data_IF_804555146163
#
_entry.id   IF_804555146163
#
_cell.length_a   1.000
_cell.length_b   1.000
_cell.length_c   1.000
_cell.angle_alpha   90.00
_cell.angle_beta   90.00
_cell.angle_gamma   90.00
#
_symmetry.space_group_name_H-M   'P 1'
#
loop_
_entity.id
_entity.type
_entity.pdbx_description
1 polymer ?
#
# COMPACT_ATOMS: atom_id res chain seq x y z
N UNK A 1 -26.47 -18.50 -19.16
CA UNK A 1 -25.37 -18.85 -19.92
C UNK A 1 -24.72 -19.97 -19.29
N UNK A 2 -24.79 -21.34 -20.42
CA UNK A 2 -24.12 -23.24 -19.51
C UNK A 2 -23.01 -22.14 -19.06
N UNK A 3 -22.45 -23.09 -17.24
CA UNK A 3 -21.31 -23.25 -17.62
C UNK A 3 -20.40 -24.33 -18.16
N UNK A 4 -19.13 -22.98 -18.84
CA UNK A 4 -17.91 -24.16 -19.64
C UNK A 4 -17.61 -25.10 -18.78
N UNK A 5 -17.39 -26.26 -19.21
CA UNK A 5 -16.70 -27.34 -18.30
C UNK A 5 -14.98 -27.41 -18.96
N UNK A 6 -14.56 -27.48 -18.13
CA UNK A 6 -12.80 -27.28 -17.83
C UNK A 6 -11.89 -27.84 -17.28
N UNK A 7 -11.10 -28.63 -17.66
CA UNK A 7 -10.08 -29.72 -17.61
C UNK A 7 -9.59 -29.10 -16.31
N UNK A 8 -9.57 -30.41 -15.10
CA UNK A 8 -8.54 -29.46 -14.03
C UNK A 8 -7.18 -29.82 -14.22
N UNK A 9 -6.51 -30.46 -15.16
CA UNK A 9 -4.84 -30.37 -15.96
C UNK A 9 -5.05 -28.58 -16.25
N UNK A 10 -6.18 -27.99 -16.70
CA UNK A 10 -6.04 -26.63 -17.66
C UNK A 10 -6.21 -25.71 -16.55
N UNK A 11 -7.14 -25.59 -15.44
CA UNK A 11 -6.80 -25.40 -14.17
C UNK A 11 -5.89 -24.92 -13.71
N UNK A 12 -5.25 -26.16 -13.07
CA UNK A 12 -3.69 -26.11 -12.25
C UNK A 12 -2.55 -25.63 -13.32
N UNK A 13 -2.80 -25.53 -14.97
CA UNK A 13 -1.41 -25.19 -15.72
C UNK A 13 -1.96 -23.64 -15.28
N UNK A 14 -3.09 -23.07 -15.86
CA UNK A 14 -3.19 -21.80 -16.50
C UNK A 14 -3.51 -20.92 -15.23
N UNK A 15 -5.37 -21.30 -14.77
CA UNK A 15 -5.85 -20.16 -14.03
C UNK A 15 -5.20 -19.98 -12.52
N UNK A 16 -4.88 -21.34 -12.05
CA UNK A 16 -4.10 -21.36 -10.38
C UNK A 16 -3.01 -20.63 -10.79
N UNK A 17 -1.64 -20.28 -11.66
CA UNK A 17 -0.73 -19.68 -11.93
C UNK A 17 -1.15 -18.35 -11.91
N UNK A 18 -2.00 -17.66 -12.67
CA UNK A 18 -2.51 -16.38 -12.89
C UNK A 18 -3.04 -16.06 -12.01
N UNK A 19 -3.10 -16.50 -10.97
CA UNK A 19 -4.38 -16.71 -9.46
C UNK A 19 -2.34 -16.25 -8.24
N UNK A 20 -2.25 -16.94 -8.90
CA UNK A 20 -1.29 -17.21 -7.70
C UNK A 20 -0.38 -15.84 -7.68
N UNK A 21 0.27 -15.73 -9.35
CA UNK A 21 0.59 -14.40 -9.40
C UNK A 21 0.08 -13.08 -9.22
N UNK A 22 -1.11 -12.84 -9.56
CA UNK A 22 -1.76 -11.95 -8.96
C UNK A 22 -1.99 -11.77 -7.24
N UNK A 23 -1.94 -12.57 -6.62
CA UNK A 23 -2.07 -12.72 -5.58
C UNK A 23 -0.40 -12.55 -4.92
N UNK A 24 0.24 -12.73 -5.25
CA UNK A 24 1.70 -12.45 -4.87
C UNK A 24 2.33 -10.51 -5.05
N UNK A 25 2.06 -10.28 -5.89
CA UNK A 25 1.96 -8.63 -6.66
C UNK A 25 1.39 -8.12 -5.67
N UNK A 26 0.04 -8.68 -5.04
CA UNK A 26 -0.93 -7.84 -4.09
C UNK A 26 -0.20 -7.61 -2.50
N UNK A 27 0.18 -8.91 -2.31
CA UNK A 27 0.16 -9.59 -0.63
C UNK A 27 1.68 -9.48 -0.17
N UNK A 28 2.63 -9.57 -1.02
CA UNK A 28 4.18 -9.51 -1.14
C UNK A 28 4.52 -8.01 -1.10
N UNK A 29 5.29 -7.19 -0.24
CA UNK A 29 5.95 -6.03 -0.92
C UNK A 29 6.94 -6.09 -1.46
N UNK A 30 6.79 -5.19 -3.01
CA UNK A 30 8.18 -5.08 -3.52
C UNK A 30 9.23 -4.73 -2.94
N UNK A 31 10.19 -4.80 -3.65
CA UNK A 31 12.27 -5.50 -2.83
C UNK A 31 12.85 -3.61 -2.98
N UNK A 32 11.36 -3.10 -4.17
CA UNK A 32 12.55 -1.58 -4.60
C UNK A 32 11.43 -0.31 -4.20
N UNK A 33 10.43 -0.77 -3.29
CA UNK A 33 9.49 0.47 -3.00
C UNK A 33 9.48 0.23 -1.27
N UNK A 34 9.34 -1.08 -1.12
CA UNK A 34 8.74 -1.63 0.28
C UNK A 34 6.92 -1.58 0.25
N UNK A 35 7.01 -1.11 -0.59
CA UNK A 35 5.15 -1.41 -0.54
C UNK A 35 4.42 -2.54 -1.22
N UNK A 36 3.36 -2.75 -0.43
CA UNK A 36 1.88 -3.52 -1.22
C UNK A 36 1.26 -2.51 -2.29
N UNK A 37 0.68 -3.55 -2.62
CA UNK A 37 -0.35 -2.78 -4.24
C UNK A 37 -1.35 -1.26 -3.82
N UNK A 38 -1.76 -1.74 -2.42
CA UNK A 38 -2.66 -1.11 -1.86
C UNK A 38 -1.77 -0.34 -1.12
N UNK A 39 -0.76 0.05 -0.96
CA UNK A 39 -0.21 0.92 0.01
C UNK A 39 0.41 1.56 -1.32
N UNK A 40 1.09 1.52 -2.26
CA UNK A 40 1.33 1.94 -3.19
C UNK A 40 0.12 3.05 -4.22
N UNK A 41 -0.95 2.37 -4.23
CA UNK A 41 -1.96 3.10 -4.48
C UNK A 41 -2.58 4.53 -3.68
N UNK A 42 -2.18 3.86 -2.41
CA UNK A 42 -3.17 4.82 -1.33
C UNK A 42 -1.68 6.09 -1.43
N UNK A 43 -0.15 5.66 -1.58
CA UNK A 43 0.78 6.72 -1.84
C UNK A 43 0.52 7.74 -2.99
N UNK A 44 0.62 6.98 -4.31
CA UNK A 44 0.30 7.84 -5.18
C UNK A 44 -0.93 8.85 -5.22
N UNK A 45 -2.33 8.41 -4.83
CA UNK A 45 -3.25 9.29 -4.38
C UNK A 45 -3.80 10.42 -3.86
N UNK A 46 -2.64 9.97 -2.96
CA UNK A 46 -2.15 10.94 -1.57
C UNK A 46 -1.70 12.22 -1.93
N UNK A 47 -0.30 11.98 -2.59
CA UNK A 47 0.44 12.69 -3.72
C UNK A 47 -0.29 13.83 -4.50
N UNK A 48 -1.00 12.74 -5.29
CA UNK A 48 -1.34 13.38 -6.40
C UNK A 48 -2.82 14.51 -6.37
N UNK A 49 -3.52 13.66 -5.26
CA UNK A 49 -4.73 14.40 -5.04
C UNK A 49 -5.27 15.13 -3.63
N UNK A 50 -4.06 14.82 -2.61
CA UNK A 50 -3.76 15.48 -1.52
C UNK A 50 -2.68 16.41 -0.90
N UNK A 51 -1.55 17.01 -1.62
CA UNK A 51 -0.68 17.22 -1.38
C UNK A 51 -0.28 17.86 -0.15
N UNK A 52 -1.10 18.79 0.43
CA UNK A 52 -0.56 19.43 1.54
C UNK A 52 -1.76 19.59 2.53
N UNK A 53 -3.07 18.64 2.43
CA UNK A 53 -4.33 18.99 3.10
C UNK A 53 -4.66 17.63 3.96
N UNK A 54 -4.96 17.69 5.08
CA UNK A 54 -5.64 16.21 6.06
C UNK A 54 -6.83 16.17 5.40
N UNK A 55 -7.30 14.84 4.89
CA UNK A 55 -8.54 14.07 4.51
C UNK A 55 -8.85 13.35 5.17
N UNK A 56 -10.36 13.24 4.95
CA UNK A 56 -10.88 12.16 6.12
C UNK A 56 -10.64 10.66 5.47
N UNK A 57 -10.20 9.62 5.89
CA UNK A 57 -9.29 8.32 5.51
C UNK A 57 -10.44 7.83 4.39
N UNK A 58 -11.98 8.12 4.96
CA UNK A 58 -13.00 7.18 4.11
C UNK A 58 -12.55 8.16 3.03
N UNK A 59 -12.75 9.40 2.86
CA UNK A 59 -12.49 9.64 1.59
C UNK A 59 -11.15 9.41 0.47
N UNK A 60 -10.44 9.32 1.18
CA UNK A 60 -9.04 9.30 0.54
C UNK A 60 -9.23 7.34 -0.20
N UNK A 61 -9.72 6.61 0.83
CA UNK A 61 -9.81 5.21 0.22
C UNK A 61 -10.91 5.76 -1.45
N UNK A 62 -12.15 6.07 -0.92
CA UNK A 62 -12.85 6.40 -1.99
C UNK A 62 -12.34 6.90 -3.14
N UNK A 63 -11.83 8.00 -3.18
CA UNK A 63 -11.07 8.42 -4.52
C UNK A 63 -9.93 7.73 -4.70
N UNK A 64 -8.83 7.07 -3.66
CA UNK A 64 -8.00 5.91 -4.32
C UNK A 64 -8.47 4.83 -5.29
N UNK A 65 -9.84 4.18 -4.74
CA UNK A 65 -10.34 2.91 -5.17
C UNK A 65 -10.68 3.65 -6.79
N UNK A 66 -11.54 4.89 -6.88
CA UNK A 66 -11.62 5.16 -8.08
C UNK A 66 -10.51 5.90 -8.86
N UNK A 67 -9.58 6.48 -9.00
CA UNK A 67 -8.32 6.93 -8.90
C UNK A 67 -7.72 6.16 -9.59
N UNK A 68 -7.45 4.40 -8.91
CA UNK A 68 -6.31 3.68 -9.54
C UNK A 68 -7.15 2.22 -9.95
N UNK A 69 -8.63 1.85 -10.28
CA UNK A 69 -8.91 0.79 -10.59
C UNK A 69 -8.95 0.11 -9.35
N UNK A 70 -9.10 -0.01 -8.20
CA UNK A 70 -9.23 -0.97 -6.81
C UNK A 70 -9.92 -2.13 -7.18
N UNK A 71 -9.87 -3.31 -7.38
CA UNK A 71 -10.84 -3.79 -7.42
C UNK A 71 -11.47 -4.57 -6.03
N UNK A 72 -11.08 -4.05 -4.72
CA UNK A 72 -11.28 -4.91 -3.64
C UNK A 72 -12.01 -4.11 -2.77
N UNK A 73 -12.73 -2.94 -3.12
CA UNK A 73 -13.46 -2.38 -2.44
C UNK A 73 -12.85 -1.04 -1.34
N UNK A 74 -13.29 0.02 -1.60
CA UNK A 74 -12.79 1.11 -0.63
C UNK A 74 -12.69 0.64 1.05
N UNK A 75 -13.34 0.14 1.52
CA UNK A 75 -13.75 -0.38 2.99
C UNK A 75 -12.24 -0.80 3.42
N UNK A 76 -11.56 -1.65 2.46
CA UNK A 76 -10.17 -2.42 2.20
C UNK A 76 -8.94 -1.56 2.75
N UNK A 77 -8.95 -0.40 1.57
CA UNK A 77 -8.14 1.04 1.56
C UNK A 77 -7.95 1.43 2.67
N UNK A 78 -9.58 1.72 3.54
CA UNK A 78 -9.62 2.73 4.81
C UNK A 78 -8.62 1.96 5.80
N UNK A 79 -8.69 0.78 6.02
CA UNK A 79 -8.21 -0.01 6.54
C UNK A 79 -6.67 0.17 7.04
N UNK A 80 -5.95 -0.21 5.19
CA UNK A 80 -4.66 0.02 5.29
C UNK A 80 -4.54 1.35 5.69
N UNK A 81 -5.07 2.67 5.01
CA UNK A 81 -4.58 4.03 5.30
C UNK A 81 -4.46 4.41 6.94
N UNK A 82 -5.66 3.81 7.76
CA UNK A 82 -5.22 3.67 9.12
C UNK A 82 -3.78 3.37 9.76
N UNK A 83 -3.60 1.80 9.14
CA UNK A 83 -2.74 0.98 9.48
C UNK A 83 -1.08 1.88 9.43
N UNK A 84 -0.86 2.37 7.67
CA UNK A 84 0.03 3.37 7.32
C UNK A 84 0.44 4.84 8.21
N UNK A 85 -0.83 5.19 9.02
CA UNK A 85 -0.81 6.63 10.14
C UNK A 85 -0.40 6.05 11.40
N UNK A 86 -0.41 4.85 11.84
CA UNK A 86 -0.37 4.15 12.99
C UNK A 86 1.27 4.54 13.03
N UNK A 87 1.09 5.24 14.71
CA UNK A 87 2.82 5.85 14.90
C UNK A 87 3.33 5.22 16.26
N UNK A 88 2.50 4.47 16.96
CA UNK A 88 2.88 3.66 18.45
C UNK A 88 4.02 2.59 17.79
N UNK A 89 4.81 1.95 19.19
CA UNK A 89 5.80 0.93 18.97
C UNK A 89 5.03 -0.52 18.85
N UNK A 90 5.55 -0.78 17.94
CA UNK A 90 5.07 -1.97 17.59
C UNK A 90 4.25 -1.35 16.28
N UNK A 91 3.47 -0.93 15.97
CA UNK A 91 3.00 -0.51 14.81
C UNK A 91 4.63 0.15 13.34
N UNK A 92 3.77 1.29 13.14
CA UNK A 92 5.17 1.82 11.70
C UNK A 92 6.54 2.26 12.57
N UNK A 93 7.48 2.13 12.61
CA UNK A 93 8.70 3.03 12.95
C UNK A 93 8.63 4.52 12.48
N UNK A 94 8.46 4.06 11.04
CA UNK A 94 8.34 5.31 10.40
C UNK A 94 6.85 5.70 9.86
N UNK A 95 6.27 5.97 9.80
CA UNK A 95 5.06 6.30 9.84
C UNK A 95 4.94 7.28 8.28
N UNK A 96 4.19 6.50 6.99
CA UNK A 96 4.32 7.26 5.58
C UNK A 96 3.29 8.66 5.89
N UNK A 97 2.60 8.12 6.05
CA UNK A 97 0.79 9.38 6.57
C UNK A 97 0.79 9.74 8.27
N UNK A 98 0.41 10.51 8.43
CA UNK A 98 -0.31 11.14 9.63
C UNK A 98 -1.15 11.23 10.12
N UNK A 99 -2.13 10.89 11.33
CA UNK A 99 -3.23 11.50 11.66
C UNK A 99 -3.32 12.39 12.65
N UNK A 100 -4.72 12.94 12.51
CA UNK A 100 -4.55 14.35 13.03
C UNK A 100 -6.01 13.99 13.96
N UNK A 101 -6.65 13.39 13.36
CA UNK A 101 -8.20 13.40 14.24
C UNK A 101 -8.63 11.62 14.36
N UNK A 102 -9.40 11.19 15.08
CA UNK A 102 -9.48 10.01 15.79
C UNK A 102 -8.50 9.14 15.90
N UNK A 103 -8.98 8.04 16.55
CA UNK A 103 -8.38 6.81 17.24
C UNK A 103 -8.01 5.85 16.46
N UNK A 104 -6.29 6.00 16.03
CA UNK A 104 -5.13 5.33 15.44
C UNK A 104 -4.34 4.01 16.31
N UNK A 105 -5.95 3.94 17.36
CA UNK A 105 -4.71 2.87 18.03
C UNK A 105 -3.26 3.34 19.48
N UNK A 106 -2.84 2.37 19.93
CA UNK A 106 -2.14 2.36 20.50
C UNK A 106 -1.09 0.81 21.28
N UNK A 107 -0.34 0.96 21.83
CA UNK A 107 0.35 -0.60 22.23
C UNK A 107 -0.15 -1.37 22.85
N UNK A 108 -1.00 -0.77 23.36
CA UNK A 108 -2.11 -2.05 24.28
C UNK A 108 -3.45 -2.58 23.50
N UNK A 109 -3.84 -1.31 22.59
CA UNK A 109 -5.30 -1.64 21.89
C UNK A 109 -4.81 -1.25 20.30
N UNK A 110 -4.52 -2.14 19.65
CA UNK A 110 -3.62 -1.36 18.21
C UNK A 110 -5.02 -1.34 17.57
N UNK A 111 -6.13 -1.30 17.59
CA UNK A 111 -7.59 -1.48 16.52
C UNK A 111 -7.88 0.06 16.28
N UNK A 112 -7.99 0.79 15.42
CA UNK A 112 -8.42 1.88 14.75
C UNK A 112 -9.55 2.32 14.79
N UNK A 113 -9.80 3.49 15.06
CA UNK A 113 -11.46 3.96 14.90
C UNK A 113 -11.86 3.67 13.28
N UNK A 114 -13.15 3.54 13.44
CA UNK A 114 -13.76 3.48 11.85
C UNK A 114 -13.18 4.34 10.87
N UNK A 115 -12.58 4.38 9.58
CA UNK A 115 -12.40 5.51 8.62
C UNK A 115 -12.92 6.23 8.58
N UNK A 116 -14.54 6.82 8.50
CA UNK A 116 -15.32 7.69 8.85
C UNK A 116 -14.65 8.61 9.61
N UNK A 117 -14.01 8.63 11.11
CA UNK A 117 -13.40 9.18 12.41
C UNK A 117 -12.44 9.55 12.05
N UNK A 118 -11.23 8.57 11.27
CA UNK A 118 -9.83 9.34 10.73
C UNK A 118 -9.79 10.40 9.90
N UNK A 119 -8.97 11.45 10.06
CA UNK A 119 -8.11 11.79 9.40
C UNK A 119 -6.78 12.19 9.10
N UNK A 120 -6.20 11.70 7.57
CA UNK A 120 -4.64 11.86 7.36
C UNK A 120 -4.07 12.65 6.65
N UNK A 121 -2.80 12.79 6.41
CA UNK A 121 -1.91 13.62 5.59
C UNK A 121 -0.94 12.63 5.49
N UNK A 122 0.06 13.66 4.61
CA UNK A 122 1.14 13.08 4.15
C UNK A 122 1.97 13.40 5.52
N UNK A 123 2.72 12.19 5.72
CA UNK A 123 3.93 12.88 6.57
C UNK A 123 5.45 13.68 6.01
N UNK A 124 6.23 14.19 6.73
CA UNK A 124 7.09 14.86 6.38
C UNK A 124 7.93 14.04 5.90
N UNK A 125 8.52 12.58 6.52
CA UNK A 125 9.06 11.51 5.64
C UNK A 125 8.74 11.46 4.76
N UNK A 126 7.29 11.10 4.22
CA UNK A 126 7.11 10.63 2.79
C UNK A 126 7.33 11.75 1.69
N UNK A 127 7.88 12.81 1.76
CA UNK A 127 7.54 13.60 1.09
C UNK A 127 9.41 13.94 0.82
N UNK A 128 9.93 13.13 1.81
CA UNK A 128 11.71 13.52 1.94
C UNK A 128 12.22 12.06 1.22
N UNK A 129 10.79 11.16 0.89
CA UNK A 129 11.71 9.70 0.54
C UNK A 129 11.22 9.35 -0.81
N UNK A 130 10.20 10.22 -1.43
CA UNK A 130 10.03 10.44 -2.42
C UNK A 130 10.12 11.52 -3.70
N UNK A 131 11.15 11.26 -3.87
CA UNK A 131 11.55 12.32 -5.54
C UNK A 131 10.44 12.50 -6.26
N UNK A 132 10.22 13.97 -6.65
CA UNK A 132 8.97 14.29 -7.81
C UNK A 132 9.17 14.36 -8.77
N UNK A 133 10.74 14.30 -8.92
CA UNK A 133 11.54 14.47 -10.50
C UNK A 133 11.34 12.86 -10.74
N UNK A 134 11.20 12.02 -10.06
CA UNK A 134 11.26 10.54 -11.11
C UNK A 134 10.02 10.50 -11.66
N UNK A 135 8.78 11.17 -11.26
CA UNK A 135 7.84 10.71 -11.95
C UNK A 135 7.63 10.74 -13.68
N UNK A 136 8.80 11.38 -13.65
CA UNK A 136 9.01 11.40 -15.51
C UNK A 136 9.49 10.75 -15.57
N UNK A 137 10.31 9.91 -15.22
CA UNK A 137 11.28 8.30 -15.71
C UNK A 137 10.28 7.35 -15.49
N UNK A 138 9.85 7.12 -14.28
CA UNK A 138 9.09 5.83 -14.01
C UNK A 138 8.10 5.19 -14.68
N UNK A 139 7.29 6.57 -14.66
CA UNK A 139 5.87 6.48 -15.53
C UNK A 139 4.56 5.54 -15.01
N UNK A 140 3.44 5.94 -15.48
CA UNK A 140 2.19 5.11 -14.98
C UNK A 140 2.33 4.33 -15.48
N UNK A 141 1.27 3.15 -15.15
CA UNK A 141 0.68 1.89 -15.37
C UNK A 141 -0.03 2.09 -16.15
N UNK A 142 -1.21 1.33 -17.61
CA UNK A 142 -2.14 1.01 -17.84
C UNK A 142 -2.85 0.16 -17.42
N UNK A 143 -4.21 0.60 -17.32
CA UNK A 143 -4.94 -0.43 -16.61
C UNK A 143 -6.35 -0.32 -17.16
N UNK A 144 -6.63 -1.03 -18.02
CA UNK A 144 -8.27 -0.86 -18.66
C UNK A 144 -8.74 0.37 -19.36
N UNK A 145 -7.34 0.99 -19.68
CA UNK A 145 -7.59 2.25 -20.40
C UNK A 145 -7.26 3.53 -19.58
N UNK A 146 -7.12 3.34 -18.23
CA UNK A 146 -6.72 4.49 -17.59
C UNK A 146 -5.30 4.50 -17.41
N UNK A 147 -4.63 5.25 -16.62
CA UNK A 147 -3.36 5.50 -16.10
C UNK A 147 -3.19 5.32 -14.55
N UNK A 148 -3.11 4.85 -13.90
CA UNK A 148 -2.93 4.27 -12.76
C UNK A 148 -1.75 4.95 -12.22
N UNK A 149 -1.29 4.17 -10.73
CA UNK A 149 -0.22 4.63 -10.10
C UNK A 149 0.94 3.90 -10.99
N UNK A 150 2.68 4.12 -10.54
CA UNK A 150 3.53 3.58 -11.07
C UNK A 150 3.67 1.97 -10.56
N UNK A 151 4.40 1.20 -11.41
CA UNK A 151 4.87 0.42 -10.68
C UNK A 151 5.55 -0.59 -10.05
N UNK A 152 6.27 0.84 -9.05
CA UNK A 152 7.02 0.86 -8.11
C UNK A 152 7.50 2.42 -8.00
N UNK A 153 7.56 3.28 -6.92
CA UNK A 153 8.59 4.21 -6.53
C UNK A 153 9.65 3.94 -6.42
N UNK A 154 10.56 4.73 -6.40
CA UNK A 154 12.05 4.46 -6.26
C UNK A 154 12.52 5.73 -4.94
N UNK A 155 12.44 4.58 -3.66
CA UNK A 155 12.66 6.02 -2.38
C UNK A 155 14.09 6.24 -2.20
N UNK A 156 14.29 7.30 -1.92
CA UNK A 156 15.87 7.54 -1.33
C UNK A 156 16.35 6.83 -0.35
N UNK A 157 15.71 6.37 0.29
CA UNK A 157 16.14 5.38 1.10
C UNK A 157 15.47 3.99 1.62
N UNK A 158 16.17 2.70 1.54
CA UNK A 158 15.12 1.31 1.52
C UNK A 158 14.09 1.05 2.61
N UNK A 159 12.41 2.02 1.47
CA UNK A 159 11.84 1.62 2.74
C UNK A 159 11.46 0.18 3.56
N UNK A 160 11.00 -0.65 2.81
CA UNK A 160 11.36 -1.88 2.87
C UNK A 160 12.19 -2.78 4.33
N UNK A 161 13.29 -2.07 4.88
CA UNK A 161 14.14 -2.22 6.17
C UNK A 161 13.62 -1.42 7.16
N UNK A 162 12.91 -0.66 6.70
CA UNK A 162 12.74 0.95 7.98
C UNK A 162 11.67 0.47 8.18
N UNK A 163 10.32 0.23 7.44
CA UNK A 163 9.54 -0.53 8.16
C UNK A 163 9.03 -1.74 8.34
N UNK A 164 10.17 -2.79 7.93
CA UNK A 164 9.34 -4.14 7.59
C UNK A 164 8.39 -4.69 6.72
N UNK A 165 8.22 -5.47 6.26
CA UNK A 165 6.57 -6.13 5.89
C UNK A 165 6.80 -7.62 6.39
N UNK A 166 5.28 -7.83 6.73
CA UNK A 166 5.26 -9.51 6.37
C UNK A 166 3.53 -9.30 5.71
N UNK A 167 3.75 -10.38 5.23
CA UNK A 167 2.93 -11.24 4.23
C UNK A 167 2.58 -12.58 3.39
N UNK A 168 1.30 -13.05 3.79
CA UNK A 168 1.11 -14.28 3.45
C UNK A 168 0.71 -14.66 1.71
N UNK A 169 0.77 -15.22 0.88
CA UNK A 169 0.66 -15.34 -0.28
C UNK A 169 0.54 -16.58 -1.00
N UNK A 170 -0.30 -17.07 -1.92
CA UNK A 170 -0.38 -18.46 -2.53
C UNK A 170 1.02 -19.00 -2.90
N UNK A 171 1.53 -19.74 -2.19
CA UNK A 171 3.11 -20.26 -2.65
C UNK A 171 3.84 -19.56 -1.74
N UNK A 172 3.86 -18.22 -1.00
CA UNK A 172 5.18 -17.25 -0.98
C UNK A 172 4.33 -16.49 0.18
N UNK A 173 5.06 -16.80 1.51
CA UNK A 173 5.23 -15.51 2.55
C UNK A 173 6.68 -14.73 2.65
N UNK A 174 6.49 -13.76 3.69
CA UNK A 174 7.36 -12.45 3.47
C UNK A 174 7.15 -12.25 4.97
N UNK A 175 8.49 -11.90 5.73
CA UNK A 175 8.36 -11.72 6.98
C UNK A 175 9.86 -10.56 7.09
N UNK A 176 9.95 -9.05 6.98
CA UNK A 176 10.86 -8.36 6.76
C UNK A 176 10.92 -7.72 7.94
N UNK A 177 11.81 -7.79 9.39
CA UNK A 177 11.52 -6.92 10.77
C UNK A 177 11.90 -5.48 10.23
N UNK A 178 11.60 -4.50 11.05
CA UNK A 178 12.24 -3.23 10.58
C UNK A 178 13.44 -3.26 11.87
N UNK A 179 14.36 -1.92 11.09
CA UNK A 179 15.87 -1.96 11.14
C UNK A 179 15.87 -0.35 11.63
N UNK A 180 16.73 -0.06 12.19
CA UNK A 180 17.23 1.02 12.88
C UNK A 180 17.96 1.43 11.23
N UNK A 181 17.40 2.95 10.81
CA UNK A 181 17.91 3.70 9.38
C UNK A 181 19.92 3.60 9.76
N UNK A 182 20.15 3.73 10.85
CA UNK A 182 21.63 4.02 11.00
C UNK A 182 21.78 2.55 10.51
N UNK A 183 21.53 1.34 10.92
CA UNK A 183 22.44 0.03 11.04
C UNK A 183 22.21 -0.36 9.52
N UNK A 184 21.34 0.71 8.33
CA UNK A 184 21.32 0.36 7.49
C UNK A 184 22.18 0.84 6.43
N UNK A 185 22.72 1.99 7.34
CA UNK A 185 23.68 2.96 6.29
C UNK A 185 25.00 2.54 6.45
N UNK A 186 25.62 1.80 7.54
CA UNK A 186 26.59 1.37 7.62
C UNK A 186 26.67 -0.17 7.33
#
# INVERSE_FOLDING_TARGET
MGAKQKLVSDFFKVDLPAYGSYDNIRKIASYVDGFKNSQRKIIFTMIKKYPKDYVKTETLANVCAAFTNYLHGAANLGGVVNTMAQSFVGANNYPLLTGNSGGFGSRITPTCAASRYTRVAQSSLLKSLLVSTDDAIIGQQLFEGDLIEPKYFVPVFPTLFLNGSSGLSTGFSQDILPRNPDEIIT
#
